data_IF_990286319795
#
_entry.id   IF_990286319795
#
_cell.length_a   1.000
_cell.length_b   1.000
_cell.length_c   1.000
_cell.angle_alpha   90.00
_cell.angle_beta   90.00
_cell.angle_gamma   90.00
#
_symmetry.space_group_name_H-M   'P 1'
#
loop_
_entity.id
_entity.type
_entity.pdbx_description
1 polymer ?
#
# COMPACT_ATOMS: atom_id res chain seq x y z
N UNK A 1 -27.99 28.55 49.96
CA UNK A 1 -26.66 28.65 49.54
C UNK A 1 -26.34 26.99 49.87
N UNK A 2 -26.05 26.73 48.50
CA UNK A 2 -25.07 25.33 47.95
C UNK A 2 -23.94 25.89 47.61
N UNK A 3 -22.87 25.47 48.80
CA UNK A 3 -21.16 25.33 48.31
C UNK A 3 -20.94 25.00 47.20
N UNK A 4 -20.76 25.44 46.03
CA UNK A 4 -20.18 24.62 45.00
C UNK A 4 -18.73 24.37 45.16
N UNK A 5 -18.11 23.44 45.18
CA UNK A 5 -16.39 22.99 45.43
C UNK A 5 -16.21 22.67 43.71
N UNK A 6 -14.64 22.67 42.89
CA UNK A 6 -14.65 22.33 41.58
C UNK A 6 -13.61 21.05 42.16
N UNK A 7 -13.16 20.23 41.32
CA UNK A 7 -12.13 19.49 41.54
C UNK A 7 -11.25 19.67 40.61
N UNK A 8 -9.96 19.59 40.88
CA UNK A 8 -8.61 19.74 40.47
C UNK A 8 -8.57 19.36 39.47
N UNK A 9 -8.38 20.18 38.58
CA UNK A 9 -7.75 19.45 37.21
C UNK A 9 -5.99 18.92 37.66
N UNK A 10 -6.22 17.72 37.51
CA UNK A 10 -5.06 17.28 37.29
C UNK A 10 -4.51 17.44 35.69
N UNK A 11 -3.36 18.20 35.58
CA UNK A 11 -2.69 18.52 34.62
C UNK A 11 -1.52 17.67 34.48
N UNK A 12 -2.00 15.99 33.34
CA UNK A 12 -1.25 15.44 33.71
C UNK A 12 -0.12 15.92 31.83
N UNK A 13 1.30 16.84 32.70
CA UNK A 13 2.10 16.88 31.67
C UNK A 13 2.81 15.68 31.23
N UNK A 14 2.95 15.33 30.41
CA UNK A 14 3.40 14.17 29.39
C UNK A 14 4.20 14.65 28.45
N UNK A 15 5.37 14.70 28.94
CA UNK A 15 6.93 14.83 28.51
C UNK A 15 7.00 13.63 27.50
N UNK A 16 7.02 13.62 26.31
CA UNK A 16 8.05 12.37 25.54
C UNK A 16 8.65 12.71 24.42
N UNK A 17 9.78 12.79 24.65
CA UNK A 17 10.94 13.18 23.31
C UNK A 17 11.01 11.68 22.57
N UNK A 18 11.46 11.95 21.00
CA UNK A 18 12.07 10.84 20.14
C UNK A 18 13.04 11.51 19.22
N UNK A 19 14.29 11.26 20.32
CA UNK A 19 15.71 11.46 19.73
C UNK A 19 16.27 10.84 18.64
N UNK A 20 16.29 11.10 17.34
CA UNK A 20 17.16 10.23 16.35
C UNK A 20 18.12 10.92 15.82
N UNK A 21 19.45 10.68 15.90
CA UNK A 21 20.72 10.88 15.42
C UNK A 21 21.16 10.82 14.30
N UNK A 22 21.25 11.77 13.41
CA UNK A 22 22.30 11.40 11.72
C UNK A 22 23.27 11.81 12.52
N UNK A 23 24.43 11.13 11.67
CA UNK A 23 25.24 11.60 11.60
C UNK A 23 26.26 12.10 9.99
N UNK A 24 26.69 13.07 9.69
CA UNK A 24 27.18 13.63 8.57
C UNK A 24 28.56 14.22 8.74
N UNK A 25 29.88 13.57 8.20
CA UNK A 25 31.24 13.65 8.27
C UNK A 25 31.48 14.73 6.99
N UNK A 26 32.08 15.78 7.31
CA UNK A 26 33.00 16.26 6.14
C UNK A 26 34.04 16.68 6.77
N UNK A 27 35.63 16.75 6.23
CA UNK A 27 36.85 17.22 6.60
C UNK A 27 37.10 17.52 8.10
N UNK A 28 36.78 16.48 8.81
CA UNK A 28 36.93 16.38 10.57
C UNK A 28 36.58 17.16 11.41
N UNK A 29 35.37 17.85 10.55
CA UNK A 29 34.33 18.11 11.64
C UNK A 29 33.14 17.98 11.97
N UNK A 30 33.06 17.22 13.00
CA UNK A 30 31.68 16.45 13.44
C UNK A 30 30.06 17.43 13.79
N UNK A 31 29.36 17.46 13.07
CA UNK A 31 28.40 18.43 13.26
C UNK A 31 26.82 17.33 13.70
N UNK A 32 26.99 17.40 15.29
CA UNK A 32 25.68 16.23 15.51
C UNK A 32 24.01 17.04 15.22
N UNK A 33 23.02 16.70 14.97
CA UNK A 33 22.33 17.60 14.52
C UNK A 33 21.09 16.51 15.21
N UNK A 34 20.39 16.53 16.25
CA UNK A 34 19.46 15.68 16.92
C UNK A 34 18.29 16.43 16.93
N UNK A 35 17.38 15.61 15.86
CA UNK A 35 15.96 16.18 15.08
C UNK A 35 14.98 15.26 16.41
N UNK A 36 14.32 16.35 17.43
CA UNK A 36 13.24 15.08 17.84
C UNK A 36 12.12 15.46 17.07
N UNK A 37 11.68 13.80 16.77
CA UNK A 37 10.04 13.97 15.89
C UNK A 37 9.51 13.36 16.77
N UNK A 38 8.35 14.07 17.87
CA UNK A 38 7.34 13.93 18.86
C UNK A 38 5.93 13.51 17.32
N UNK A 39 4.97 12.66 17.42
CA UNK A 39 3.71 12.64 17.07
C UNK A 39 2.64 12.40 18.50
N UNK A 40 1.75 13.35 19.02
CA UNK A 40 0.80 12.65 19.86
C UNK A 40 -0.68 12.72 18.70
N UNK A 41 -0.69 11.42 18.84
CA UNK A 41 -2.04 10.96 17.92
C UNK A 41 -3.30 10.68 19.27
N UNK A 42 -4.26 11.68 19.24
CA UNK A 42 -5.32 11.85 20.00
C UNK A 42 -6.18 10.88 19.10
N UNK A 43 -6.65 9.62 19.89
CA UNK A 43 -7.69 8.69 19.22
C UNK A 43 -8.88 8.54 19.72
N UNK A 44 -9.14 9.64 21.01
CA UNK A 44 -10.32 9.68 21.88
C UNK A 44 -11.57 10.09 21.23
N UNK A 45 -11.41 10.84 20.01
CA UNK A 45 -12.53 11.53 19.34
C UNK A 45 -12.88 11.01 17.83
N UNK A 46 -12.04 9.79 17.49
CA UNK A 46 -12.24 9.27 15.86
C UNK A 46 -13.51 8.09 16.33
N UNK A 47 -14.76 8.08 15.69
CA UNK A 47 -15.08 7.11 15.40
C UNK A 47 -15.09 6.05 14.25
N UNK A 48 -14.04 5.43 14.67
CA UNK A 48 -13.44 4.51 13.22
C UNK A 48 -14.53 3.42 13.26
N UNK A 49 -15.36 3.67 12.02
CA UNK A 49 -16.40 2.58 11.29
C UNK A 49 -15.15 1.25 11.06
N UNK A 50 -15.48 0.20 11.54
CA UNK A 50 -14.68 -1.01 11.21
C UNK A 50 -14.69 -1.19 9.52
N UNK A 51 -13.48 -1.37 8.83
CA UNK A 51 -13.26 -1.28 7.75
C UNK A 51 -12.57 -2.60 7.87
N UNK A 52 -13.30 -3.54 6.75
CA UNK A 52 -12.96 -4.90 6.65
C UNK A 52 -12.55 -4.77 5.02
N UNK A 53 -11.50 -5.81 4.71
CA UNK A 53 -11.22 -5.76 3.51
C UNK A 53 -10.83 -7.63 3.33
N UNK A 54 -11.49 -8.00 2.28
CA UNK A 54 -11.36 -9.28 1.74
C UNK A 54 -10.68 -9.48 0.60
N UNK A 55 -9.66 -10.25 0.38
CA UNK A 55 -8.93 -10.47 -0.78
C UNK A 55 -9.47 -11.76 -1.37
N UNK A 56 -10.29 -11.31 -2.79
CA UNK A 56 -10.85 -12.57 -3.65
C UNK A 56 -9.63 -13.18 -4.40
N UNK A 57 -8.28 -12.33 -4.27
CA UNK A 57 -6.97 -13.44 -4.85
C UNK A 57 -6.04 -14.08 -3.98
N UNK A 58 -5.84 -15.39 -4.69
CA UNK A 58 -4.73 -15.77 -4.10
C UNK A 58 -3.42 -15.37 -3.89
N UNK A 59 -3.26 -15.56 -2.30
CA UNK A 59 -1.60 -15.13 -1.79
C UNK A 59 -0.35 -14.91 -2.46
N UNK A 60 -0.15 -16.29 -3.52
CA UNK A 60 0.75 -16.69 -4.31
C UNK A 60 -0.07 -16.35 -5.63
N UNK A 61 0.92 -16.33 -6.75
CA UNK A 61 0.20 -16.33 -7.90
C UNK A 61 1.49 -16.32 -8.84
N UNK A 62 1.36 -17.22 -9.62
CA UNK A 62 2.48 -17.66 -11.04
C UNK A 62 2.02 -16.89 -12.15
N UNK A 63 2.92 -15.61 -12.26
CA UNK A 63 2.39 -14.75 -13.66
C UNK A 63 3.42 -15.44 -14.79
N UNK A 64 2.79 -15.58 -16.27
CA UNK A 64 3.50 -16.05 -17.15
C UNK A 64 4.38 -15.28 -17.75
N UNK A 65 5.16 -15.78 -18.16
CA UNK A 65 5.90 -14.71 -19.05
C UNK A 65 5.47 -15.26 -20.94
N UNK A 66 5.07 -14.27 -21.48
CA UNK A 66 5.07 -14.55 -23.07
C UNK A 66 6.50 -14.51 -23.82
N UNK A 67 7.15 -15.21 -24.13
CA UNK A 67 8.09 -15.82 -24.74
C UNK A 67 8.24 -14.18 -26.44
N UNK A 68 6.99 -14.55 -26.67
CA UNK A 68 6.76 -13.28 -27.96
C UNK A 68 6.65 -12.33 -28.31
N UNK A 69 6.34 -11.85 -26.92
CA UNK A 69 5.94 -10.41 -26.75
C UNK A 69 7.40 -9.81 -25.72
N UNK A 70 8.22 -11.16 -24.70
CA UNK A 70 8.93 -10.77 -23.93
C UNK A 70 8.66 -9.74 -22.44
N UNK A 71 7.60 -10.43 -22.43
CA UNK A 71 6.76 -9.83 -21.43
C UNK A 71 5.91 -10.76 -20.08
N UNK A 72 5.84 -10.14 -18.99
CA UNK A 72 5.04 -11.08 -18.32
C UNK A 72 3.49 -10.84 -18.42
N UNK A 73 2.96 -11.63 -18.30
CA UNK A 73 1.31 -11.02 -18.35
C UNK A 73 1.07 -10.53 -17.11
N UNK A 74 -0.02 -9.74 -17.27
CA UNK A 74 -0.51 -8.79 -15.94
C UNK A 74 -1.00 -9.65 -15.02
N UNK A 75 -0.62 -9.00 -13.45
CA UNK A 75 -1.19 -9.74 -12.37
C UNK A 75 -2.12 -8.78 -11.80
N UNK A 76 -3.24 -9.86 -11.14
CA UNK A 76 -4.55 -8.83 -10.82
C UNK A 76 -4.37 -9.30 -9.57
N UNK A 77 -4.98 -8.41 -8.84
CA UNK A 77 -5.62 -8.34 -6.97
C UNK A 77 -6.91 -7.57 -7.43
N UNK A 78 -7.94 -8.56 -6.65
CA UNK A 78 -9.19 -8.19 -6.82
C UNK A 78 -9.75 -8.25 -4.79
N UNK A 79 -10.06 -7.06 -4.94
CA UNK A 79 -10.33 -6.69 -3.28
C UNK A 79 -11.69 -6.15 -3.33
N UNK A 80 -12.23 -6.62 -1.90
CA UNK A 80 -13.78 -5.83 -1.10
C UNK A 80 -13.22 -5.42 -0.66
N UNK A 81 -13.63 -4.14 -0.01
CA UNK A 81 -14.05 -3.44 1.25
C UNK A 81 -15.73 -3.77 1.43
N UNK A 82 -15.52 -3.78 2.97
CA UNK A 82 -16.58 -3.84 3.85
C UNK A 82 -17.00 -2.82 4.77
N UNK A 83 -18.04 -2.04 4.77
CA UNK A 83 -17.94 -0.76 6.32
C UNK A 83 -19.45 -0.72 6.47
N UNK A 84 -19.53 -0.55 8.15
CA UNK A 84 -20.77 -0.05 8.51
C UNK A 84 -21.64 0.95 7.86
N UNK A 85 -20.43 1.99 7.29
CA UNK A 85 -20.96 3.31 7.04
C UNK A 85 -20.40 3.52 5.58
N UNK A 86 -20.74 4.71 4.57
CA UNK A 86 -20.55 5.05 3.67
C UNK A 86 -19.86 6.61 3.72
N UNK A 87 -20.12 7.17 5.12
CA UNK A 87 -19.57 8.38 4.72
C UNK A 87 -17.92 8.60 4.73
N UNK A 88 -17.27 7.57 4.79
CA UNK A 88 -15.94 8.10 4.68
C UNK A 88 -15.75 7.37 3.43
N UNK A 89 -14.48 8.44 2.62
CA UNK A 89 -13.65 7.59 1.32
C UNK A 89 -12.70 7.01 1.85
N UNK A 90 -12.42 6.29 0.62
CA UNK A 90 -11.50 4.74 1.28
C UNK A 90 -10.07 4.67 0.28
N UNK A 91 -8.91 4.81 0.56
CA UNK A 91 -7.67 4.69 0.29
C UNK A 91 -6.71 3.93 -0.07
N UNK A 92 -5.91 3.55 -0.53
CA UNK A 92 -5.95 2.78 -1.51
C UNK A 92 -4.35 2.84 -1.77
N UNK A 93 -3.26 2.99 -1.05
CA UNK A 93 -1.49 3.12 -1.04
C UNK A 93 -0.80 1.88 -1.46
N UNK A 94 -0.49 1.89 -2.76
CA UNK A 94 1.07 1.00 -2.57
C UNK A 94 2.41 1.40 -2.02
N UNK A 95 2.50 0.91 -0.70
CA UNK A 95 3.56 1.00 0.17
C UNK A 95 5.00 0.88 -0.10
N UNK A 96 5.07 0.03 -0.81
CA UNK A 96 6.26 -1.11 -1.45
C UNK A 96 5.50 -1.75 -2.42
N UNK A 97 7.28 -1.91 -3.94
CA UNK A 97 7.11 -2.91 -4.56
C UNK A 97 8.10 -3.59 -4.73
N UNK A 98 8.85 -4.94 -4.97
CA UNK A 98 10.14 -5.22 -5.16
C UNK A 98 9.50 -6.45 -6.16
N UNK A 99 11.09 -6.48 -6.60
CA UNK A 99 11.28 -7.81 -7.63
C UNK A 99 12.80 -8.27 -8.04
N UNK A 100 13.28 -9.54 -7.84
CA UNK A 100 14.38 -10.03 -8.14
C UNK A 100 14.11 -11.07 -9.13
N UNK A 101 15.04 -10.98 -10.09
CA UNK A 101 15.22 -12.07 -11.30
C UNK A 101 16.75 -12.76 -11.23
N UNK A 102 16.70 -13.99 -11.07
CA UNK A 102 18.45 -14.90 -10.68
C UNK A 102 18.04 -15.93 -12.25
N UNK A 103 19.68 -16.01 -12.28
CA UNK A 103 19.56 -17.39 -13.37
C UNK A 103 19.79 -18.36 -12.27
N UNK A 104 18.95 -19.98 -12.80
CA UNK A 104 19.08 -20.83 -11.41
C UNK A 104 20.40 -22.13 -12.26
N UNK A 105 21.11 -21.66 -13.26
CA UNK A 105 22.07 -22.81 -13.61
C UNK A 105 23.47 -21.90 -13.09
N UNK A 106 23.75 -22.53 -12.03
CA UNK A 106 25.51 -22.25 -11.60
C UNK A 106 26.18 -22.52 -12.56
N UNK A 107 26.36 -22.77 -13.76
CA UNK A 107 26.89 -23.03 -15.01
C UNK A 107 26.94 -21.97 -16.57
N UNK A 108 25.74 -21.62 -16.04
CA UNK A 108 25.51 -20.33 -17.04
C UNK A 108 26.05 -20.08 -17.33
N UNK A 109 26.72 -19.12 -18.83
CA UNK A 109 27.40 -18.59 -19.32
C UNK A 109 27.91 -17.14 -18.93
N UNK A 110 25.85 -16.74 -18.48
CA UNK A 110 25.81 -15.24 -18.48
C UNK A 110 25.07 -15.41 -17.37
N UNK A 111 25.44 -15.12 -16.40
CA UNK A 111 24.82 -14.74 -14.35
C UNK A 111 23.80 -13.46 -14.89
N UNK A 112 22.51 -13.55 -14.57
CA UNK A 112 21.66 -12.51 -14.46
C UNK A 112 21.23 -12.50 -12.96
N UNK A 113 21.33 -11.31 -12.51
CA UNK A 113 20.79 -10.64 -11.52
C UNK A 113 20.57 -8.88 -11.61
N UNK A 114 18.74 -9.53 -11.79
CA UNK A 114 18.20 -7.77 -11.85
C UNK A 114 17.00 -7.92 -10.66
N UNK A 115 16.82 -6.69 -10.18
CA UNK A 115 16.40 -6.07 -9.26
C UNK A 115 15.63 -5.31 -9.36
N UNK A 116 14.48 -4.28 -9.10
CA UNK A 116 13.64 -3.89 -9.06
C UNK A 116 12.89 -3.28 -7.70
N UNK A 117 13.44 -2.29 -6.93
CA UNK A 117 12.65 -1.87 -5.86
C UNK A 117 11.91 -0.73 -5.40
N UNK A 118 10.46 -0.10 -5.75
CA UNK A 118 9.84 0.88 -5.89
C UNK A 118 10.08 1.55 -7.35
N UNK A 119 10.02 0.37 -8.55
CA UNK A 119 10.25 0.90 -9.44
C UNK A 119 9.73 0.29 -10.72
N UNK A 120 9.80 0.82 -12.07
CA UNK A 120 9.35 0.29 -12.85
C UNK A 120 7.85 -0.76 -12.94
N UNK A 121 6.71 -0.78 -11.50
CA UNK A 121 6.00 -1.57 -11.49
C UNK A 121 4.67 -0.22 -12.11
N UNK A 122 3.49 -0.61 -12.61
CA UNK A 122 2.42 0.10 -12.89
C UNK A 122 1.48 -0.64 -12.22
N UNK A 123 0.41 0.46 -11.73
CA UNK A 123 -1.01 -0.23 -11.01
C UNK A 123 -2.46 0.50 -12.12
N UNK A 124 -3.44 -0.35 -12.67
CA UNK A 124 -4.31 0.11 -12.97
C UNK A 124 -5.04 -0.43 -11.68
N UNK A 125 -6.23 0.95 -10.97
CA UNK A 125 -6.98 0.90 -10.49
C UNK A 125 -8.37 0.73 -10.87
N UNK A 126 -9.26 -0.22 -10.48
CA UNK A 126 -9.99 -0.36 -11.38
C UNK A 126 -11.62 -0.99 -11.08
N UNK A 127 -13.06 -0.21 -11.04
CA UNK A 127 -14.10 -0.56 -9.99
C UNK A 127 -15.41 -0.54 -11.48
N UNK A 128 -16.09 -1.16 -11.21
CA UNK A 128 -17.37 -1.12 -11.85
C UNK A 128 -16.60 -1.28 -13.54
N UNK A 129 -16.01 -2.15 -13.54
CA UNK A 129 -15.39 -2.41 -14.70
C UNK A 129 -14.83 -1.58 -15.53
N UNK A 130 -14.33 -0.31 -15.22
CA UNK A 130 -13.61 0.91 -15.72
C UNK A 130 -12.21 1.25 -14.92
N UNK A 131 -11.21 1.42 -15.88
CA UNK A 131 -9.78 2.22 -14.97
C UNK A 131 -10.52 3.80 -14.32
N UNK A 132 -10.07 3.83 -12.72
CA UNK A 132 -10.43 5.10 -12.65
C UNK A 132 -9.40 5.79 -12.06
N UNK A 133 -8.09 4.91 -12.12
CA UNK A 133 -6.74 5.46 -11.58
C UNK A 133 -5.30 4.78 -12.38
N UNK A 134 -4.41 5.78 -12.62
CA UNK A 134 -3.17 4.89 -13.22
C UNK A 134 -2.27 5.29 -11.71
N UNK A 135 -1.42 4.59 -11.25
CA UNK A 135 -0.45 4.49 -9.51
C UNK A 135 0.90 3.97 -10.34
N UNK A 136 2.32 4.13 -9.70
CA UNK A 136 3.07 3.60 -10.16
C UNK A 136 4.30 3.92 -9.57
N UNK A 137 5.29 3.17 -9.18
CA UNK A 137 6.08 3.06 -8.87
C UNK A 137 7.32 4.32 -8.85
N UNK A 138 7.49 5.31 -7.94
CA UNK A 138 8.26 6.42 -8.08
C UNK A 138 7.69 7.83 -8.88
N UNK A 139 6.08 7.48 -8.46
CA UNK A 139 5.44 8.38 -9.00
C UNK A 139 4.15 8.59 -7.90
N UNK A 140 2.61 8.73 -8.50
CA UNK A 140 1.34 8.84 -7.51
C UNK A 140 1.35 7.03 -7.48
N UNK A 141 1.25 7.01 -5.23
CA UNK A 141 1.61 5.90 -4.73
C UNK A 141 0.10 5.84 -4.36
N UNK A 142 -0.62 6.86 -4.33
CA UNK A 142 -2.12 6.73 -3.75
C UNK A 142 -2.91 6.95 -4.91
N UNK A 143 -4.60 6.48 -4.54
CA UNK A 143 -5.89 6.81 -4.83
C UNK A 143 -7.11 6.59 -3.82
N UNK A 144 -7.47 7.72 -3.98
CA UNK A 144 -8.92 7.98 -3.23
C UNK A 144 -10.02 7.37 -3.70
N UNK A 145 -10.67 6.03 -3.29
CA UNK A 145 -12.04 6.53 -3.65
C UNK A 145 -13.03 7.23 -2.96
N UNK A 146 -14.17 7.74 -3.70
CA UNK A 146 -15.04 8.92 -3.30
C UNK A 146 -15.99 8.09 -2.33
N UNK A 147 -17.11 8.57 -1.33
CA UNK A 147 -18.31 8.37 -0.56
C UNK A 147 -18.87 7.70 -1.63
N UNK A 148 -19.27 8.45 -2.61
CA UNK A 148 -20.15 7.74 -3.42
C UNK A 148 -20.20 6.48 -4.44
N UNK A 149 -19.15 5.72 -4.71
CA UNK A 149 -18.78 4.61 -4.90
C UNK A 149 -18.83 3.37 -4.33
N UNK A 150 -19.13 3.64 -2.88
CA UNK A 150 -19.90 2.71 -2.27
C UNK A 150 -21.02 2.36 -2.80
N UNK A 151 -21.83 0.78 -2.40
CA UNK A 151 -22.77 0.09 -3.12
C UNK A 151 -23.45 -0.07 -1.70
N UNK A 152 -24.65 -0.14 -1.63
CA UNK A 152 -25.38 -0.42 -0.18
C UNK A 152 -25.41 -2.00 -0.26
N UNK A 153 -24.94 -3.31 0.35
CA UNK A 153 -24.81 -4.62 0.04
C UNK A 153 -26.40 -5.14 -0.31
N UNK A 154 -27.54 -4.46 0.48
CA UNK A 154 -28.76 -5.07 0.38
C UNK A 154 -29.08 -6.65 0.03
N UNK A 155 -29.42 -6.78 -1.09
CA UNK A 155 -29.84 -8.29 -1.81
C UNK A 155 -28.25 -8.81 -2.63
N UNK A 156 -27.37 -8.08 -2.71
CA UNK A 156 -26.08 -8.79 -3.02
C UNK A 156 -26.01 -9.62 -2.81
N UNK A 157 -26.51 -11.47 -3.75
CA UNK A 157 -26.16 -12.22 -2.94
C UNK A 157 -24.92 -12.54 -2.63
N UNK A 158 -24.65 -13.31 -1.26
CA UNK A 158 -22.92 -12.96 -0.73
C UNK A 158 -22.29 -12.04 -0.13
N UNK A 159 -22.70 -11.08 -0.03
CA UNK A 159 -22.91 -9.87 0.76
C UNK A 159 -23.24 -10.12 2.48
N UNK A 160 -22.60 -9.30 3.48
CA UNK A 160 -22.87 -9.31 4.60
C UNK A 160 -24.03 -8.43 4.53
N UNK A 161 -25.70 -8.96 4.96
CA UNK A 161 -26.67 -7.54 5.13
C UNK A 161 -26.04 -6.58 5.96
N UNK A 162 -26.66 -5.18 5.23
CA UNK A 162 -27.10 -4.05 6.03
C UNK A 162 -25.27 -3.36 6.33
N UNK A 163 -24.15 -3.62 5.16
CA UNK A 163 -22.79 -3.21 5.10
C UNK A 163 -22.94 -2.02 3.65
N UNK A 164 -22.11 -1.72 3.69
CA UNK A 164 -21.90 -1.04 2.47
C UNK A 164 -20.47 -1.54 1.86
N UNK A 165 -20.45 -2.03 0.24
CA UNK A 165 -19.23 -2.67 -0.47
C UNK A 165 -19.08 -1.94 -1.30
N UNK A 166 -17.00 -1.99 -1.51
CA UNK A 166 -16.78 -1.48 -2.66
C UNK A 166 -15.37 -2.39 -3.18
N UNK A 167 -16.07 -2.90 -4.47
CA UNK A 167 -15.20 -4.25 -4.97
C UNK A 167 -14.72 -2.98 -6.12
N UNK A 168 -13.17 -3.50 -5.91
CA UNK A 168 -12.02 -2.93 -6.58
C UNK A 168 -11.03 -3.99 -7.63
N UNK A 169 -10.29 -3.89 -8.30
CA UNK A 169 -9.52 -4.76 -9.15
C UNK A 169 -7.82 -3.74 -9.17
N UNK A 170 -7.03 -4.29 -9.01
CA UNK A 170 -6.12 -3.60 -9.27
C UNK A 170 -5.18 -4.53 -10.83
N UNK A 171 -5.34 -3.84 -11.63
CA UNK A 171 -4.28 -4.80 -13.17
C UNK A 171 -3.26 -4.14 -12.10
N UNK A 172 -1.99 -5.07 -12.05
CA UNK A 172 -0.35 -4.81 -11.98
C UNK A 172 0.26 -5.57 -13.13
N UNK A 173 1.12 -4.47 -13.36
CA UNK A 173 2.28 -4.15 -14.72
C UNK A 173 3.37 -4.67 -13.96
N UNK A 174 4.26 -5.47 -14.02
CA UNK A 174 5.66 -6.07 -13.65
C UNK A 174 6.76 -5.40 -14.66
N UNK A 175 8.16 -4.74 -13.69
CA UNK A 175 8.81 -4.00 -14.77
C UNK A 175 9.41 -4.85 -16.10
N UNK A 176 9.57 -4.07 -16.58
CA UNK A 176 10.38 -4.14 -18.25
C UNK A 176 11.68 -4.77 -18.06
N UNK A 177 11.92 -5.86 -17.99
CA UNK A 177 12.71 -6.88 -17.88
C UNK A 177 13.64 -7.47 -19.34
N UNK A 178 13.22 -6.82 -20.41
CA UNK A 178 13.33 -7.88 -21.95
C UNK A 178 14.29 -7.51 -21.92
N UNK A 179 14.97 -6.49 -22.61
CA UNK A 179 16.42 -5.97 -22.45
C UNK A 179 17.74 -6.73 -21.54
N UNK A 180 17.38 -7.14 -20.20
CA UNK A 180 18.66 -7.78 -18.99
C UNK A 180 18.44 -9.30 -18.83
N UNK A 181 17.50 -9.55 -20.00
CA UNK A 181 17.40 -11.04 -20.61
C UNK A 181 18.64 -11.83 -21.72
N UNK A 182 18.99 -12.80 -21.22
CA UNK A 182 19.74 -13.26 -22.43
C UNK A 182 19.16 -13.06 -23.66
N UNK A 183 19.92 -13.71 -24.72
CA UNK A 183 18.97 -14.20 -26.02
C UNK A 183 19.16 -15.77 -26.07
N UNK A 184 20.19 -16.27 -25.14
CA UNK A 184 19.78 -18.14 -25.21
C UNK A 184 19.22 -18.25 -23.95
N UNK A 185 18.42 -19.47 -23.75
CA UNK A 185 17.42 -19.81 -22.53
C UNK A 185 18.15 -20.25 -21.67
N UNK A 186 18.83 -19.40 -21.03
CA UNK A 186 18.90 -19.76 -19.44
C UNK A 186 17.92 -20.05 -18.26
N UNK A 187 17.42 -20.46 -17.88
CA UNK A 187 16.43 -20.63 -17.03
C UNK A 187 16.37 -19.76 -15.87
N UNK A 188 15.52 -18.17 -16.17
CA UNK A 188 15.80 -17.54 -14.80
C UNK A 188 14.03 -17.77 -14.16
N UNK A 189 14.45 -17.77 -13.09
CA UNK A 189 13.33 -17.28 -11.99
C UNK A 189 13.14 -16.10 -11.41
N UNK A 190 12.14 -15.57 -11.24
CA UNK A 190 11.69 -13.93 -10.51
C UNK A 190 10.58 -14.32 -9.54
N UNK A 191 10.94 -13.44 -8.80
CA UNK A 191 10.09 -13.58 -7.49
C UNK A 191 9.77 -12.14 -7.27
N UNK A 192 8.76 -11.72 -6.33
CA UNK A 192 8.91 -10.77 -6.18
C UNK A 192 7.01 -10.20 -5.26
N UNK A 193 7.54 -8.72 -4.92
CA UNK A 193 6.21 -8.84 -3.88
C UNK A 193 5.41 -7.68 -4.08
N UNK A 194 4.38 -7.40 -3.74
CA UNK A 194 3.54 -5.31 -3.55
C UNK A 194 2.83 -5.72 -2.47
N UNK A 195 3.31 -4.40 -1.75
CA UNK A 195 2.46 -4.46 -0.21
C UNK A 195 1.64 -2.85 -0.32
N UNK A 196 0.28 -3.27 -0.11
CA UNK A 196 -0.77 -2.76 -0.17
C UNK A 196 -1.69 -2.27 1.09
N UNK A 197 -1.69 -0.96 1.35
CA UNK A 197 -2.74 -0.42 2.64
C UNK A 197 -4.28 -0.03 1.70
N UNK A 198 -5.45 -0.04 2.91
CA UNK A 198 -6.49 -0.20 1.89
C UNK A 198 -7.22 0.53 3.25
N UNK A 199 -7.54 1.37 3.51
CA UNK A 199 -7.84 2.54 4.81
C UNK A 199 -8.66 3.41 4.72
N UNK A 200 -9.42 3.98 5.22
CA UNK A 200 -9.85 5.41 5.57
C UNK A 200 -9.31 6.36 6.10
N UNK A 201 -9.42 7.32 5.68
CA UNK A 201 -9.17 8.84 6.48
C UNK A 201 -9.54 8.83 7.88
N UNK A 202 -8.63 9.15 8.68
CA UNK A 202 -9.18 9.67 9.75
C UNK A 202 -10.27 11.22 9.72
N UNK A 203 -11.62 11.19 10.17
CA UNK A 203 -12.12 12.56 10.39
C UNK A 203 -10.98 13.16 11.28
N UNK A 204 -10.44 14.77 10.54
CA UNK A 204 -10.35 15.52 11.28
C UNK A 204 -11.75 16.31 12.43
N UNK A 205 -11.23 15.79 13.39
CA UNK A 205 -12.62 16.86 14.50
C UNK A 205 -12.60 18.38 13.72
N UNK A 206 -13.32 18.84 13.45
CA UNK A 206 -13.77 20.19 13.46
C UNK A 206 -14.46 20.79 14.50
#
# INVERSE_FOLDING_TARGET
MKKYRPPLGLVFLLLAGAASAATITNNSQRIEETLLLTADIDLGQSVVAPLEVISNTPPFQHILWDSATRRFSEMRISLRALSGSHGQPLLLDILSDSYLCASVSPQASAQITFSAINAGYTYAVETGGRTVATLRSGGATRHTFETGQWQYSGALSGAERGKYLLDFLLRVTLPDIAEKLPDHPAPVICDGQVILMVSTPLAASS
#
